data_IF_361281642563
#
_entry.id   IF_361281642563
#
_cell.length_a   1.000
_cell.length_b   1.000
_cell.length_c   1.000
_cell.angle_alpha   90.00
_cell.angle_beta   90.00
_cell.angle_gamma   90.00
#
_symmetry.space_group_name_H-M   'P 1'
#
loop_
_entity.id
_entity.type
_entity.pdbx_description
1 polymer ?
#
# COMPACT_ATOMS: atom_id res chain seq x y z
N UNK A 1 8.85 -1.31 3.51
CA UNK A 1 9.32 -2.97 3.84
C UNK A 1 9.67 -2.52 5.46
N UNK A 2 8.87 -3.21 6.06
CA UNK A 2 9.33 -3.74 7.91
C UNK A 2 10.33 -5.10 7.54
N UNK A 3 11.63 -4.53 8.29
CA UNK A 3 12.65 -5.60 8.37
C UNK A 3 11.73 -6.18 10.08
N UNK A 4 11.77 -7.23 10.13
CA UNK A 4 11.26 -7.81 11.24
C UNK A 4 12.68 -8.33 12.05
N UNK A 5 12.68 -7.94 13.23
CA UNK A 5 14.23 -8.15 14.06
C UNK A 5 14.42 -9.86 13.87
N UNK A 6 15.56 -10.59 13.99
CA UNK A 6 16.08 -11.73 13.64
C UNK A 6 15.34 -12.68 14.74
N UNK A 7 14.57 -14.13 14.72
CA UNK A 7 14.59 -14.77 15.19
C UNK A 7 15.88 -15.68 15.22
N UNK A 8 15.99 -16.33 16.76
CA UNK A 8 17.05 -17.64 16.38
C UNK A 8 16.65 -18.40 15.70
N UNK A 9 16.86 -19.20 15.59
CA UNK A 9 16.73 -20.35 14.17
C UNK A 9 15.70 -21.13 14.92
N UNK A 10 14.62 -21.11 14.59
CA UNK A 10 13.64 -22.20 14.73
C UNK A 10 14.15 -23.06 13.25
N UNK A 11 14.63 -24.74 13.77
CA UNK A 11 15.18 -25.69 12.66
C UNK A 11 14.09 -25.80 11.37
N UNK A 12 14.56 -25.87 10.82
CA UNK A 12 14.19 -26.34 9.03
C UNK A 12 12.73 -26.51 8.84
N UNK A 13 12.22 -26.81 9.56
CA UNK A 13 10.75 -27.01 9.70
C UNK A 13 9.59 -25.63 10.22
N UNK A 14 9.87 -24.55 10.02
CA UNK A 14 9.37 -23.74 10.47
C UNK A 14 8.95 -22.91 9.46
N UNK A 15 9.44 -22.84 7.85
CA UNK A 15 9.39 -21.91 7.13
C UNK A 15 7.94 -22.34 6.46
N UNK A 16 7.10 -21.21 7.46
CA UNK A 16 5.57 -20.98 6.71
C UNK A 16 5.48 -20.98 5.17
N UNK A 17 4.75 -21.47 4.60
CA UNK A 17 4.83 -20.99 2.88
C UNK A 17 4.49 -19.47 2.83
N UNK A 18 4.71 -18.20 3.82
CA UNK A 18 3.75 -17.41 3.55
C UNK A 18 4.89 -15.75 3.36
N UNK A 19 6.11 -16.11 3.56
CA UNK A 19 7.17 -15.56 3.62
C UNK A 19 8.07 -15.44 1.89
N UNK A 20 8.14 -14.09 1.08
CA UNK A 20 8.17 -14.15 0.08
C UNK A 20 10.01 -14.43 0.04
N UNK A 21 10.88 -14.08 0.98
CA UNK A 21 12.03 -14.34 1.44
C UNK A 21 12.27 -14.83 2.59
N UNK A 22 13.31 -15.87 2.51
CA UNK A 22 14.05 -16.12 3.98
C UNK A 22 15.48 -16.53 3.63
N UNK A 23 16.61 -15.68 4.17
CA UNK A 23 17.66 -15.83 3.76
C UNK A 23 18.64 -15.88 5.12
N UNK A 24 19.20 -17.18 5.46
CA UNK A 24 20.62 -17.34 6.55
C UNK A 24 21.27 -16.33 6.32
N UNK A 25 21.47 -15.74 7.77
CA UNK A 25 22.33 -14.45 7.67
C UNK A 25 22.60 -13.08 7.17
N UNK A 26 21.22 -12.69 6.30
CA UNK A 26 21.19 -11.91 5.15
C UNK A 26 21.01 -10.27 6.41
N UNK A 27 20.54 -10.63 7.51
CA UNK A 27 20.46 -9.53 8.08
C UNK A 27 21.07 -9.40 9.42
N UNK A 28 21.67 -10.62 9.70
CA UNK A 28 22.61 -10.72 10.67
C UNK A 28 23.30 -12.32 10.81
N UNK A 29 24.37 -12.61 11.29
CA UNK A 29 25.25 -13.73 11.15
C UNK A 29 24.53 -14.54 12.18
N UNK A 30 23.97 -16.09 12.10
CA UNK A 30 23.36 -16.70 12.48
C UNK A 30 21.91 -16.63 12.84
N UNK A 31 21.42 -16.03 11.81
CA UNK A 31 20.43 -15.72 12.28
C UNK A 31 19.36 -15.29 10.91
N UNK A 32 17.86 -16.35 10.63
CA UNK A 32 17.37 -16.08 9.64
C UNK A 32 16.49 -15.07 9.46
N UNK A 33 16.58 -14.56 8.43
CA UNK A 33 16.22 -12.69 8.04
C UNK A 33 14.71 -13.36 7.11
N UNK A 34 13.76 -12.59 7.50
CA UNK A 34 12.41 -13.06 6.82
C UNK A 34 12.28 -11.37 6.58
N UNK A 35 11.55 -11.46 5.21
CA UNK A 35 11.63 -10.56 4.13
C UNK A 35 9.61 -10.66 4.04
N UNK A 36 9.02 -9.06 3.97
CA UNK A 36 7.59 -9.06 4.00
C UNK A 36 8.30 -7.70 3.31
N UNK A 37 6.94 -7.61 2.24
CA UNK A 37 6.92 -6.35 1.04
C UNK A 37 5.35 -6.32 0.33
N UNK A 38 5.25 -5.32 0.36
CA UNK A 38 4.12 -4.57 -1.06
C UNK A 38 4.90 -4.55 -2.00
N UNK A 39 3.78 -4.95 -3.07
CA UNK A 39 3.98 -4.77 -4.80
C UNK A 39 4.48 -3.49 -5.28
N UNK A 40 3.87 -2.43 -5.06
CA UNK A 40 3.74 -1.49 -5.24
C UNK A 40 3.35 -0.12 -4.00
N UNK A 41 3.53 0.76 -3.61
CA UNK A 41 2.69 2.29 -3.30
C UNK A 41 2.69 3.44 -4.02
N UNK A 42 3.95 3.68 -4.41
CA UNK A 42 3.70 4.86 -5.10
C UNK A 42 2.77 4.68 -6.52
N UNK A 43 3.07 3.61 -7.11
CA UNK A 43 1.99 3.47 -8.09
C UNK A 43 0.64 3.85 -8.11
N UNK A 44 0.43 2.92 -6.85
CA UNK A 44 -1.06 3.70 -6.77
C UNK A 44 -1.63 5.20 -6.73
N UNK A 45 -0.91 5.76 -6.12
CA UNK A 45 -0.78 7.11 -6.27
C UNK A 45 -0.97 7.92 -7.62
N UNK A 46 -0.11 7.60 -8.34
CA UNK A 46 -0.21 7.91 -9.83
C UNK A 46 -1.06 7.19 -10.43
N UNK A 47 -1.52 6.07 -10.62
CA UNK A 47 -2.67 5.99 -11.27
C UNK A 47 -3.83 6.49 -10.83
N UNK A 48 -4.14 6.40 -9.75
CA UNK A 48 -5.26 7.50 -9.37
C UNK A 48 -5.20 8.78 -9.81
N UNK A 49 -4.22 9.60 -9.70
CA UNK A 49 -4.16 10.95 -10.22
C UNK A 49 -4.70 10.85 -11.47
N UNK A 50 -3.65 10.21 -12.45
CA UNK A 50 -3.59 9.76 -13.93
C UNK A 50 -5.22 9.00 -14.56
N UNK A 51 -5.85 8.61 -13.73
CA UNK A 51 -7.20 7.78 -14.10
C UNK A 51 -8.15 7.97 -13.87
N UNK A 52 -8.13 8.37 -12.41
CA UNK A 52 -9.48 8.49 -11.20
C UNK A 52 -10.05 10.10 -11.15
N UNK A 53 -8.65 10.73 -10.99
CA UNK A 53 -8.74 12.15 -10.34
C UNK A 53 -10.09 12.99 -11.26
N UNK A 54 -11.25 13.66 -10.86
CA UNK A 54 -11.80 14.55 -11.87
C UNK A 54 -10.99 15.73 -12.08
N UNK A 55 -10.76 15.96 -13.46
CA UNK A 55 -10.63 17.41 -13.88
C UNK A 55 -10.32 18.81 -12.67
N UNK A 56 -11.30 18.61 -11.93
CA UNK A 56 -11.61 20.11 -11.99
C UNK A 56 -10.73 20.07 -10.24
N UNK A 57 -10.52 18.81 -10.00
CA UNK A 57 -9.18 19.00 -8.99
C UNK A 57 -7.80 19.29 -9.52
N UNK A 58 -7.76 18.85 -10.58
CA UNK A 58 -6.27 19.25 -11.43
C UNK A 58 -6.37 21.14 -11.57
N UNK A 59 -7.56 21.29 -11.79
CA UNK A 59 -7.49 22.46 -12.38
C UNK A 59 -7.61 23.55 -10.67
N UNK A 60 -8.25 22.98 -9.76
CA UNK A 60 -8.63 23.90 -8.62
C UNK A 60 -6.38 24.05 -8.08
N UNK A 61 -6.31 22.55 -8.57
CA UNK A 61 -4.24 22.86 -7.80
C UNK A 61 -3.62 23.47 -8.55
N UNK A 62 -3.92 23.56 -9.54
CA UNK A 62 -3.49 24.42 -10.89
C UNK A 62 -3.56 25.74 -10.32
N UNK A 63 -4.69 26.19 -9.68
CA UNK A 63 -4.97 27.58 -9.31
C UNK A 63 -4.41 28.40 -8.67
N UNK A 64 -4.19 27.15 -7.45
CA UNK A 64 -3.34 27.12 -6.32
C UNK A 64 -1.84 27.14 -5.92
N UNK A 65 -1.39 27.16 -7.42
CA UNK A 65 -0.08 26.58 -7.66
C UNK A 65 0.79 25.94 -6.86
N UNK A 66 -0.22 24.36 -6.97
CA UNK A 66 -0.12 23.31 -5.87
C UNK A 66 -0.08 21.54 -7.18
N UNK A 67 0.68 21.44 -6.88
CA UNK A 67 0.98 19.55 -7.30
C UNK A 67 -0.50 19.42 -7.21
N UNK A 68 -0.64 18.20 -7.89
CA UNK A 68 -2.46 17.44 -7.41
C UNK A 68 -2.12 16.42 -6.43
N UNK A 69 -1.20 15.82 -6.25
CA UNK A 69 -0.78 15.09 -5.25
C UNK A 69 -0.82 15.60 -3.89
N UNK A 70 -0.15 16.43 -3.57
CA UNK A 70 -0.12 17.73 -2.95
C UNK A 70 -1.37 18.50 -2.14
N UNK A 71 -2.59 19.01 -3.39
CA UNK A 71 -3.33 19.24 -2.93
C UNK A 71 -4.75 18.38 -2.18
N UNK A 72 -4.44 16.96 -3.22
CA UNK A 72 -5.20 15.98 -2.59
C UNK A 72 -4.51 15.56 -1.00
N UNK A 73 -3.69 15.27 -1.08
CA UNK A 73 -3.03 14.83 0.55
C UNK A 73 -3.54 15.93 1.77
N UNK A 74 -3.35 17.66 1.31
CA UNK A 74 -3.90 18.42 1.86
C UNK A 74 -5.36 18.27 2.84
N UNK A 75 -6.23 18.36 1.60
CA UNK A 75 -7.82 17.47 1.67
C UNK A 75 -8.06 16.53 3.29
N UNK A 76 -7.03 15.43 2.10
CA UNK A 76 -6.92 13.89 3.12
C UNK A 76 -6.77 14.09 4.47
N UNK A 77 -5.58 14.89 4.50
CA UNK A 77 -5.30 15.19 5.77
C UNK A 77 -6.61 16.31 7.05
N UNK A 78 -7.78 16.22 6.47
CA UNK A 78 -8.62 17.30 6.98
C UNK A 78 -9.60 15.74 7.30
N UNK A 79 -9.44 15.18 6.91
CA UNK A 79 -10.01 13.63 7.71
C UNK A 79 -9.28 13.08 8.76
N UNK A 80 -10.23 12.61 9.87
CA UNK A 80 -9.88 11.71 10.55
C UNK A 80 -9.62 9.94 10.09
N UNK A 81 -8.61 9.11 10.44
CA UNK A 81 -9.04 8.27 10.01
C UNK A 81 -9.82 7.34 10.65
N UNK A 82 -10.40 6.42 9.06
CA UNK A 82 -11.47 5.48 9.63
C UNK A 82 -12.74 6.23 8.70
N UNK A 83 -12.71 7.64 8.71
CA UNK A 83 -13.80 8.63 8.61
C UNK A 83 -14.90 8.43 7.58
N UNK A 84 -13.74 7.92 6.18
CA UNK A 84 -14.71 7.97 5.06
C UNK A 84 -15.16 6.76 5.07
N UNK A 85 -14.82 5.24 5.57
CA UNK A 85 -15.21 4.47 5.75
C UNK A 85 -15.29 3.49 5.01
N UNK A 86 -13.98 3.62 4.23
CA UNK A 86 -13.52 3.20 3.12
C UNK A 86 -12.71 2.15 3.54
N UNK A 87 -12.80 0.86 3.05
CA UNK A 87 -11.82 -0.71 3.43
C UNK A 87 -10.79 -0.76 2.26
N UNK A 88 -9.88 -0.87 2.12
CA UNK A 88 -8.95 -1.39 0.57
C UNK A 88 -8.02 -2.51 0.95
N UNK A 89 -8.65 -3.17 -0.12
CA UNK A 89 -7.21 -4.62 -0.51
C UNK A 89 -6.26 -3.63 -1.24
N UNK A 90 -5.10 -3.28 -1.16
CA UNK A 90 -4.17 -2.57 -1.66
C UNK A 90 -3.83 -3.54 -2.48
N UNK A 91 -4.12 -4.72 -2.98
CA UNK A 91 -3.34 -5.37 -4.43
C UNK A 91 -3.76 -5.16 -5.35
N UNK A 92 -3.61 -4.48 -6.33
CA UNK A 92 -3.36 -3.45 -7.41
C UNK A 92 -2.45 -4.00 -8.03
N UNK A 93 -1.59 -4.62 -7.37
CA UNK A 93 -0.26 -5.06 -8.06
C UNK A 93 0.10 -6.59 -7.56
N UNK A 94 -0.83 -7.46 -7.17
CA UNK A 94 -1.00 -8.42 -6.46
C UNK A 94 -0.73 -8.65 -4.98
N UNK A 95 -0.51 -9.53 -4.70
CA UNK A 95 -0.13 -10.22 -3.19
C UNK A 95 1.33 -10.48 -3.28
N UNK A 96 2.11 -9.80 -2.75
CA UNK A 96 3.15 -9.95 -2.28
C UNK A 96 3.51 -11.17 -1.51
N UNK A 97 3.13 -10.38 -0.18
CA UNK A 97 3.11 -10.87 1.07
C UNK A 97 1.55 -10.83 1.50
N UNK A 98 1.30 -11.70 2.23
CA UNK A 98 1.78 -12.97 2.49
C UNK A 98 1.25 -14.29 1.56
N UNK A 99 0.41 -14.42 0.58
CA UNK A 99 -0.09 -15.15 -0.32
C UNK A 99 0.46 -15.00 -1.78
N UNK A 100 1.92 -14.49 -1.58
CA UNK A 100 2.64 -14.56 -2.96
C UNK A 100 1.75 -15.20 -4.33
N UNK A 101 0.68 -14.13 -4.95
CA UNK A 101 0.17 -14.62 -5.56
C UNK A 101 -0.19 -13.01 -6.53
N UNK A 102 0.45 -12.90 -7.62
CA UNK A 102 0.22 -11.71 -8.36
C UNK A 102 -0.88 -11.63 -9.16
N UNK A 103 -1.61 -13.01 -9.53
CA UNK A 103 -3.04 -12.73 -10.15
C UNK A 103 -4.14 -11.72 -9.46
N UNK A 104 -3.76 -11.52 -7.64
CA UNK A 104 -4.96 -11.17 -7.18
C UNK A 104 -5.10 -9.71 -7.69
N UNK A 105 -6.07 -9.15 -7.12
CA UNK A 105 -6.32 -8.28 -7.41
C UNK A 105 -7.17 -7.02 -6.34
N UNK A 106 -6.70 -5.67 -6.40
CA UNK A 106 -7.23 -4.99 -5.50
C UNK A 106 -9.04 -5.06 -5.31
N UNK A 107 -9.24 -4.45 -3.97
CA UNK A 107 -10.69 -4.29 -3.99
C UNK A 107 -10.76 -2.89 -2.77
N UNK A 108 -11.84 -2.15 -3.64
CA UNK A 108 -12.43 -0.82 -2.46
C UNK A 108 -13.62 -1.01 -1.81
N UNK A 109 -13.82 -0.98 -0.43
CA UNK A 109 -15.47 -1.35 0.19
C UNK A 109 -16.01 0.19 0.69
N UNK A 110 -17.07 0.32 0.80
CA UNK A 110 -18.12 1.23 1.38
C UNK A 110 -18.01 2.89 0.54
N UNK A 111 -17.78 2.43 -0.97
CA UNK A 111 -18.04 4.11 -1.81
C UNK A 111 -19.54 4.01 -1.70
N UNK A 112 -19.82 5.72 -1.41
CA UNK A 112 -21.22 5.83 -1.71
C UNK A 112 -20.88 6.82 -2.61
N UNK A 113 -21.88 7.55 -3.10
CA UNK A 113 -22.20 8.61 -3.67
C UNK A 113 -21.81 10.09 -3.32
N UNK A 114 -21.54 10.28 -2.48
CA UNK A 114 -20.84 11.17 -1.39
C UNK A 114 -19.54 10.93 -1.04
N UNK A 115 -18.57 9.54 -1.63
CA UNK A 115 -17.04 9.04 -1.20
C UNK A 115 -16.62 10.72 -2.82
N UNK A 116 -14.93 11.35 -1.72
CA UNK A 116 -14.87 11.84 -2.45
C UNK A 116 -13.24 11.44 -2.94
N UNK A 117 -13.09 11.91 -3.93
CA UNK A 117 -11.58 11.11 -4.35
C UNK A 117 -10.29 11.64 -3.52
N UNK A 118 -10.52 12.68 -2.41
CA UNK A 118 -9.80 12.48 -1.23
C UNK A 118 -9.74 11.34 -0.28
N UNK A 119 -10.79 10.81 -0.59
CA UNK A 119 -11.08 10.01 0.75
C UNK A 119 -10.39 8.33 0.21
N UNK A 120 -9.83 8.18 -0.98
CA UNK A 120 -10.01 7.18 -1.74
C UNK A 120 -8.09 6.84 -1.35
#
# INVERSE_FOLDING_TARGET
GHLHLPHPALGAGAHGARHVGVVDGGVYPGYYAYEAGQSCVGDHFAWFVDHCCPAAYKEEADRQGKNLHVYLTELAEKQRPGESGLIALDWWNGNRSVLADYDLTGLLVGMTLSTRPEEI
#
